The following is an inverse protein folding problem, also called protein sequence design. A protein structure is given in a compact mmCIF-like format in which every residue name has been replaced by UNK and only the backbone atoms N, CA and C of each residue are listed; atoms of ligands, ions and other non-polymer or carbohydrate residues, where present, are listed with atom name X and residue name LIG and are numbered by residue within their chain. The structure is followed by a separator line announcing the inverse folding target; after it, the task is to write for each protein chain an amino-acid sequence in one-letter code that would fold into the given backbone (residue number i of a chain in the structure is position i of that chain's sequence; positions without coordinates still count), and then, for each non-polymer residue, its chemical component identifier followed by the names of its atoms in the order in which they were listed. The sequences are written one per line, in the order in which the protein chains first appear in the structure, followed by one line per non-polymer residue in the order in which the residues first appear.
data_IF_981171958353
#
_entry.id   IF_981171958353
#
_cell.length_a   1.000
_cell.length_b   1.000
_cell.length_c   1.000
_cell.angle_alpha   90.00
_cell.angle_beta   90.00
_cell.angle_gamma   90.00
#
_symmetry.space_group_name_H-M   'P 1'
#
loop_
_entity.id
_entity.type
_entity.pdbx_description
1 polymer ?
#
# COMPACT_ATOMS: atom_id res chain seq x y z
N UNK A 1 5.68 -0.22 15.72
CA UNK A 1 7.05 -0.05 14.82
C UNK A 1 6.55 0.40 14.08
N UNK A 2 7.26 1.64 13.46
CA UNK A 2 6.71 2.22 12.17
C UNK A 2 7.53 1.13 10.94
N UNK A 3 6.57 0.88 9.86
CA UNK A 3 7.18 0.29 8.81
C UNK A 3 6.95 0.82 7.51
N UNK A 4 7.48 0.64 6.32
CA UNK A 4 7.54 0.77 5.17
C UNK A 4 6.62 0.07 4.54
N UNK A 5 5.50 0.94 3.79
CA UNK A 5 4.67 0.13 2.85
C UNK A 5 5.17 -0.20 1.55
N UNK A 6 4.94 -1.34 1.05
CA UNK A 6 5.64 -1.99 -0.41
C UNK A 6 4.29 -2.06 -0.82
N UNK A 7 3.46 -1.73 -2.50
CA UNK A 7 2.44 -1.42 -2.81
C UNK A 7 3.21 -2.31 -4.31
N UNK A 8 2.85 -3.85 -3.91
CA UNK A 8 3.40 -4.40 -5.02
C UNK A 8 2.45 -5.48 -6.16
N UNK A 9 3.41 -7.06 -6.18
CA UNK A 9 2.44 -8.27 -6.27
C UNK A 9 3.19 -9.32 -6.08
N UNK A 10 2.50 -10.15 -5.93
CA UNK A 10 2.91 -11.66 -4.85
C UNK A 10 4.29 -12.07 -5.29
N UNK A 11 4.81 -12.12 -6.80
CA UNK A 11 5.98 -12.65 -7.71
C UNK A 11 6.98 -11.73 -7.86
N UNK A 12 6.57 -10.68 -7.19
CA UNK A 12 8.22 -9.28 -7.45
C UNK A 12 9.15 -10.00 -6.75
N UNK A 13 10.04 -10.66 -7.37
CA UNK A 13 11.46 -11.13 -6.91
C UNK A 13 12.35 -9.76 -6.57
N UNK A 14 11.90 -8.34 -6.85
CA UNK A 14 12.95 -7.57 -6.78
C UNK A 14 12.51 -6.39 -5.36
N UNK A 15 11.51 -7.12 -4.67
CA UNK A 15 10.97 -6.33 -3.94
C UNK A 15 11.58 -7.72 -2.10
N UNK A 16 11.36 -9.08 -2.58
CA UNK A 16 12.18 -10.44 -2.14
C UNK A 16 13.18 -9.97 -1.56
N UNK A 17 13.90 -9.41 -2.59
CA UNK A 17 15.66 -9.12 -2.59
C UNK A 17 15.53 -7.69 -1.69
N UNK A 18 15.21 -6.65 -1.84
CA UNK A 18 15.00 -5.85 -1.29
C UNK A 18 14.79 -5.70 0.39
N UNK A 19 13.80 -6.48 0.53
CA UNK A 19 13.19 -6.86 2.01
C UNK A 19 14.30 -7.81 2.63
N UNK A 20 14.66 -8.80 1.94
CA UNK A 20 16.05 -9.27 2.77
C UNK A 20 17.49 -8.78 2.49
N UNK A 21 17.54 -7.82 2.09
CA UNK A 21 18.92 -7.15 1.74
C UNK A 21 18.83 -5.93 2.96
N UNK A 22 17.44 -5.63 3.53
CA UNK A 22 17.32 -4.27 4.20
C UNK A 22 16.71 -5.03 5.89
N UNK A 23 16.58 -5.64 5.94
CA UNK A 23 15.23 -6.41 7.40
C UNK A 23 15.92 -6.00 8.39
N UNK A 24 17.55 -5.45 8.72
CA UNK A 24 18.40 -5.24 9.52
C UNK A 24 17.88 -3.52 9.79
N UNK A 25 17.29 -3.27 8.82
CA UNK A 25 17.47 -1.43 8.98
C UNK A 25 15.91 -0.78 8.62
N UNK A 26 15.11 -1.68 8.60
CA UNK A 26 13.83 -1.53 8.07
C UNK A 26 12.64 -2.18 8.39
N UNK A 27 11.81 -2.44 8.84
CA UNK A 27 10.66 -3.41 8.90
C UNK A 27 9.63 -3.14 7.70
N UNK A 28 9.07 -4.04 7.43
CA UNK A 28 8.23 -3.48 6.09
C UNK A 28 7.07 -4.41 5.97
N UNK A 29 5.56 -3.60 5.57
CA UNK A 29 4.74 -4.56 4.98
C UNK A 29 4.60 -4.77 3.54
N UNK A 30 4.37 -5.38 3.03
CA UNK A 30 4.10 -6.27 1.38
C UNK A 30 2.77 -6.20 1.61
N UNK A 31 2.05 -5.03 0.54
CA UNK A 31 0.62 -5.49 0.11
C UNK A 31 0.74 -5.88 -1.75
N UNK A 32 0.26 -7.69 -1.43
CA UNK A 32 0.38 -7.85 -2.48
C UNK A 32 -0.82 -8.03 -3.40
N UNK A 33 -1.11 -6.62 -4.29
CA UNK A 33 -2.04 -6.33 -4.66
C UNK A 33 -3.05 -7.42 -5.14
N UNK A 34 -2.38 -8.26 -6.06
CA UNK A 34 -3.14 -9.69 -7.14
C UNK A 34 -3.68 -10.35 -6.00
N UNK A 35 -3.73 -10.51 -4.94
CA UNK A 35 -3.97 -11.06 -3.62
C UNK A 35 -4.71 -10.11 -2.77
N UNK A 36 -5.61 -9.49 -3.26
CA UNK A 36 -5.84 -8.01 -2.42
C UNK A 36 -7.04 -8.68 -1.68
N UNK A 37 -8.01 -9.93 -1.85
CA UNK A 37 -8.49 -10.17 -0.95
C UNK A 37 -8.44 -10.85 0.10
N UNK A 38 -7.07 -11.37 0.19
CA UNK A 38 -6.46 -11.81 1.19
C UNK A 38 -6.22 -11.04 2.80
N UNK A 39 -5.85 -9.33 1.98
CA UNK A 39 -6.11 -8.19 2.95
C UNK A 39 -7.61 -7.74 3.43
N UNK A 40 -7.50 -7.45 4.64
CA UNK A 40 -8.46 -6.51 5.58
C UNK A 40 -8.17 -4.90 5.05
N UNK A 41 -8.69 -4.12 4.23
CA UNK A 41 -8.26 -2.77 4.00
C UNK A 41 -9.86 -2.03 4.71
N UNK A 42 -9.35 -1.16 5.51
CA UNK A 42 -10.06 -0.22 6.42
C UNK A 42 -9.51 1.17 5.83
N UNK A 43 -10.94 1.93 5.61
CA UNK A 43 -10.35 3.25 5.11
C UNK A 43 -11.44 4.30 5.81
N UNK A 44 -11.15 5.16 6.56
CA UNK A 44 -12.02 6.27 7.21
C UNK A 44 -11.71 7.44 6.51
N UNK A 45 -12.57 8.58 7.12
CA UNK A 45 -11.77 10.17 7.03
C UNK A 45 -10.76 10.72 7.36
N UNK A 46 -10.55 9.86 8.64
CA UNK A 46 -9.20 9.93 9.34
C UNK A 46 -7.95 9.51 9.05
N UNK A 47 -8.22 8.85 8.82
CA UNK A 47 -7.59 6.85 9.11
C UNK A 47 -7.56 5.72 8.20
N UNK A 48 -6.42 5.21 7.61
CA UNK A 48 -6.40 4.01 6.98
C UNK A 48 -5.54 3.34 7.92
N UNK A 49 -5.82 1.76 7.23
CA UNK A 49 -5.49 0.39 7.91
C UNK A 49 -5.74 -0.64 7.51
N UNK A 50 -4.27 -1.53 6.90
CA UNK A 50 -4.12 -2.81 6.01
C UNK A 50 -3.69 -3.88 7.04
N UNK A 51 -4.89 -4.88 7.23
CA UNK A 51 -4.26 -5.62 7.89
C UNK A 51 -4.04 -7.24 6.91
N UNK A 52 -2.96 -8.33 7.29
CA UNK A 52 -2.71 -9.59 6.56
C UNK A 52 -2.42 -10.57 7.69
N UNK A 53 -2.96 -11.72 8.13
CA UNK A 53 -3.12 -12.65 8.94
C UNK A 53 -2.88 -11.66 10.69
N UNK A 54 -1.48 -11.91 11.45
CA UNK A 54 -1.02 -10.92 12.21
C UNK A 54 -0.54 -9.90 12.31
N UNK A 55 0.09 -9.33 11.30
CA UNK A 55 0.34 -7.99 10.42
C UNK A 55 -0.32 -6.99 10.18
N UNK A 56 -0.37 -6.00 10.24
CA UNK A 56 -0.60 -4.74 10.26
C UNK A 56 0.16 -3.17 10.31
N UNK A 57 -0.22 -2.71 9.10
CA UNK A 57 -0.02 -1.44 9.15
C UNK A 57 -1.06 -0.37 8.85
N UNK A 58 -0.96 1.14 9.44
CA UNK A 58 -1.60 1.88 9.20
C UNK A 58 -1.01 3.44 8.73
N UNK A 59 -2.09 4.46 8.74
CA UNK A 59 -1.45 5.77 8.52
C UNK A 59 -0.24 6.11 9.46
N UNK A 60 -0.74 6.07 10.90
CA UNK A 60 0.04 6.46 11.69
C UNK A 60 1.42 5.88 11.81
N UNK A 61 1.87 4.56 11.46
CA UNK A 61 2.78 3.02 12.01
C UNK A 61 3.66 3.60 10.17
N UNK A 62 3.11 4.01 8.98
CA UNK A 62 3.51 4.19 7.95
C UNK A 62 4.55 5.52 7.75
N UNK A 63 5.69 5.07 8.23
CA UNK A 63 7.40 5.71 7.65
C UNK A 63 7.11 6.26 5.83
N UNK A 64 6.75 5.57 4.85
CA UNK A 64 6.97 5.41 3.79
C UNK A 64 6.35 4.66 3.01
N UNK A 65 6.26 4.86 1.78
CA UNK A 65 5.70 3.96 0.75
C UNK A 65 5.94 3.67 -0.41
N UNK A 66 6.80 2.94 -0.78
CA UNK A 66 7.60 2.09 -2.06
C UNK A 66 6.01 1.73 -2.91
N UNK A 67 5.63 2.58 -4.21
CA UNK A 67 5.48 1.72 -4.74
C UNK A 67 5.56 1.08 -6.49
N UNK A 68 5.32 -0.13 -6.05
CA UNK A 68 6.47 -0.96 -7.37
C UNK A 68 5.55 -1.50 -8.11
N UNK A 69 5.09 -1.57 -9.49
CA UNK A 69 4.31 -2.56 -10.17
C UNK A 69 3.65 -3.58 -9.75
N UNK A 70 2.03 -2.55 -9.19
CA UNK A 70 0.80 -4.10 -8.82
C UNK A 70 0.68 -4.45 -10.44
N UNK A 71 0.05 -5.79 -9.57
CA UNK A 71 -0.66 -6.52 -10.47
C UNK A 71 -2.41 -6.69 -9.47
N UNK A 72 -3.48 -6.73 -11.09
CA UNK A 72 -4.57 -6.91 -10.62
C UNK A 72 -4.89 -8.53 -9.84
N UNK A 73 -5.95 -8.81 -8.99
CA UNK A 73 -6.06 -10.17 -8.80
C UNK A 73 -6.88 -10.65 -10.10
N UNK A 74 -6.91 -12.43 -10.06
CA UNK A 74 -7.09 -12.74 -11.07
C UNK A 74 -8.93 -12.39 -10.88
N UNK A 75 -9.73 -12.36 -11.51
CA UNK A 75 -11.04 -11.98 -11.26
C UNK A 75 -11.56 -12.31 -12.31
N UNK A 76 -10.99 -14.00 -12.97
CA UNK A 76 -11.93 -14.26 -14.42
C UNK A 76 -13.10 -15.01 -14.38
N UNK A 77 -13.46 -15.02 -13.20
CA UNK A 77 -14.60 -15.96 -12.38
C UNK A 77 -15.98 -14.79 -12.61
N UNK A 78 -15.66 -13.66 -12.59
CA UNK A 78 -16.84 -12.60 -13.17
C UNK A 78 -17.28 -11.96 -13.98
N UNK A 79 -18.13 -11.48 -14.35
CA UNK A 79 -18.15 -10.97 -15.68
C UNK A 79 -17.30 -9.41 -16.04
N UNK A 80 -17.37 -9.40 -17.60
CA UNK A 80 -16.32 -8.08 -18.01
C UNK A 80 -16.66 -6.94 -17.35
N UNK A 81 -17.87 -6.29 -17.02
CA UNK A 81 -18.44 -5.10 -16.36
C UNK A 81 -18.07 -5.47 -15.05
N UNK A 82 -18.16 -6.35 -13.91
CA UNK A 82 -17.40 -6.13 -13.13
C UNK A 82 -16.23 -6.40 -13.37
N UNK A 83 -15.09 -7.41 -13.45
CA UNK A 83 -13.72 -7.19 -13.76
C UNK A 83 -12.86 -5.75 -13.81
N UNK A 84 -13.94 -4.90 -14.41
CA UNK A 84 -13.66 -3.38 -14.73
C UNK A 84 -13.47 -2.48 -13.25
N UNK A 85 -15.19 -2.55 -13.09
CA UNK A 85 -15.47 -1.77 -11.99
C UNK A 85 -14.44 -2.59 -10.64
N UNK A 86 -13.86 -3.58 -10.44
CA UNK A 86 -13.08 -4.03 -9.58
C UNK A 86 -11.59 -3.37 -9.30
N UNK A 87 -10.70 -3.95 -10.83
CA UNK A 87 -10.18 -3.48 -10.95
C UNK A 87 -10.06 -1.82 -10.73
N UNK A 88 -11.25 -0.61 -10.62
CA UNK A 88 -11.12 0.73 -10.74
C UNK A 88 -10.85 1.32 -9.44
N UNK A 89 -11.97 0.39 -8.16
CA UNK A 89 -11.87 -0.23 -6.95
C UNK A 89 -10.12 -0.48 -6.86
N UNK A 90 -9.79 -1.09 -7.09
CA UNK A 90 -8.39 -1.92 -6.32
C UNK A 90 -7.06 -0.29 -6.05
N UNK A 91 -7.52 0.41 -7.73
CA UNK A 91 -6.70 1.39 -8.22
C UNK A 91 -7.35 2.57 -7.20
N UNK A 92 -8.22 2.99 -7.20
CA UNK A 92 -8.90 4.16 -6.44
C UNK A 92 -8.15 3.99 -4.86
N UNK A 93 -7.95 2.97 -4.35
CA UNK A 93 -7.76 2.39 -3.13
C UNK A 93 -6.32 3.01 -3.00
N UNK A 94 -5.69 2.12 -4.12
CA UNK A 94 -3.72 2.24 -4.16
C UNK A 94 -3.91 3.48 -4.12
N UNK A 95 -4.30 4.54 -5.47
CA UNK A 95 -4.16 6.14 -5.56
C UNK A 95 -4.06 6.72 -4.32
N UNK A 96 -5.05 6.37 -3.67
CA UNK A 96 -5.26 7.04 -2.45
C UNK A 96 -4.50 7.29 -1.24
N UNK A 97 -3.92 6.08 -0.85
CA UNK A 97 -3.00 5.04 -0.44
C UNK A 97 -1.42 6.55 -0.49
N UNK A 98 -1.42 6.48 -1.75
CA UNK A 98 0.28 6.68 -2.48
C UNK A 98 0.05 8.50 -1.88
N UNK A 99 -1.10 9.05 -2.57
CA UNK A 99 -0.98 10.30 -2.64
C UNK A 99 -1.37 10.81 -0.98
N UNK A 100 -1.79 10.58 -0.08
CA UNK A 100 -1.56 10.75 1.55
C UNK A 100 -0.27 10.92 2.06
N UNK A 101 0.39 10.11 1.64
CA UNK A 101 1.90 10.48 2.18
C UNK A 101 2.40 11.68 1.52
N UNK A 102 2.14 12.00 0.15
CA UNK A 102 2.53 12.90 -0.81
C UNK A 102 2.27 14.23 0.03
N UNK A 103 1.21 14.15 0.24
CA UNK A 103 0.00 15.42 1.39
C UNK A 103 0.88 15.63 2.61
N UNK A 104 1.46 14.30 3.64
CA UNK A 104 2.32 14.70 4.44
C UNK A 104 3.54 15.57 4.24
N UNK A 105 4.04 14.31 3.57
CA UNK A 105 5.79 14.68 2.97
C UNK A 105 5.57 16.43 2.79
N UNK A 106 4.58 17.09 1.79
CA UNK A 106 4.63 18.41 1.19
C UNK A 106 4.02 19.36 2.37
N UNK A 107 3.02 19.30 3.28
CA UNK A 107 2.57 20.12 4.01
C UNK A 107 3.39 20.26 5.14
N UNK A 108 4.58 19.28 5.38
CA UNK A 108 5.97 19.56 6.07
C UNK A 108 6.36 20.29 5.43
N UNK A 109 6.83 21.15 4.53
CA UNK A 109 7.53 21.52 3.79
C UNK A 109 6.87 22.97 3.68
N UNK A 110 5.50 23.19 3.53
CA UNK A 110 5.61 24.18 3.49
C UNK A 110 5.71 25.12 5.10
N UNK A 111 5.21 24.16 6.53
CA UNK A 111 5.41 24.68 7.66
C UNK A 111 6.90 24.88 8.19
N UNK A 112 7.71 24.17 7.18
CA UNK A 112 9.48 24.47 7.65
C UNK A 112 10.07 26.03 6.97
N UNK A 113 9.15 26.97 5.86
CA UNK A 113 9.13 28.24 5.11
C UNK A 113 8.46 29.42 5.89
N UNK A 114 7.79 29.07 6.97
CA UNK A 114 7.50 29.81 7.76
C UNK A 114 7.83 30.28 9.08
N UNK A 115 8.80 29.84 9.56
CA UNK A 115 9.76 30.16 10.42
C UNK A 115 11.12 30.90 10.34
#
# INVERSE_FOLDING_TARGET
MSKILIITYSYDKTVDYIMKKFNHKADFFRFNVDLFSEYKVTISAVNWEIAHGNDTISKDTTTSIYYRKPAFPDTSEFEIEYRRMINSDILAIIYGLSQQLFQLLYGIQVQKQEN
#
